data_IF_371979344140
#
_entry.id   IF_371979344140
#
_cell.length_a   1.000
_cell.length_b   1.000
_cell.length_c   1.000
_cell.angle_alpha   90.00
_cell.angle_beta   90.00
_cell.angle_gamma   90.00
#
_symmetry.space_group_name_H-M   'P 1'
#
loop_
_entity.id
_entity.type
_entity.pdbx_description
1 polymer ?
#
# COMPACT_ATOMS: atom_id res chain seq x y z
N UNK A 1 -3.68 7.70 -14.84
CA UNK A 1 -3.93 6.35 -14.62
C UNK A 1 -3.06 6.94 -13.41
N UNK A 2 -3.46 6.69 -12.20
CA UNK A 2 -2.70 7.42 -10.68
C UNK A 2 -1.65 6.36 -9.80
N UNK A 3 -2.96 4.80 -10.28
CA UNK A 3 -1.71 3.56 -9.78
C UNK A 3 -1.12 3.06 -10.51
N UNK A 4 -1.23 3.04 -11.92
CA UNK A 4 0.32 2.53 -12.66
C UNK A 4 1.37 3.72 -12.41
N UNK A 5 1.24 4.81 -11.91
CA UNK A 5 2.21 5.62 -11.71
C UNK A 5 3.15 5.11 -10.57
N UNK A 6 2.13 4.93 -9.06
CA UNK A 6 2.50 4.18 -7.62
C UNK A 6 3.37 2.86 -8.22
N UNK A 7 2.76 2.42 -8.89
CA UNK A 7 3.02 0.79 -9.27
C UNK A 7 4.80 0.60 -10.07
N UNK A 8 4.93 2.01 -10.97
CA UNK A 8 6.23 2.38 -11.89
C UNK A 8 7.42 2.46 -10.51
N UNK A 9 7.00 3.56 -9.41
CA UNK A 9 7.93 4.19 -8.23
C UNK A 9 7.90 2.59 -7.72
N UNK A 10 6.99 1.84 -7.14
CA UNK A 10 7.52 0.72 -6.40
C UNK A 10 8.23 -0.43 -6.89
N UNK A 11 8.28 -0.89 -8.75
CA UNK A 11 9.19 -1.45 -9.23
C UNK A 11 10.82 -0.50 -9.20
N UNK A 12 10.57 0.82 -9.24
CA UNK A 12 12.29 1.63 -9.25
C UNK A 12 12.45 1.24 -8.18
N UNK A 13 11.61 1.29 -6.95
CA UNK A 13 12.58 1.43 -5.49
C UNK A 13 12.75 -0.07 -5.48
N UNK A 14 12.05 -1.23 -5.68
CA UNK A 14 12.61 -2.09 -5.22
C UNK A 14 13.76 -2.49 -6.26
N UNK A 15 14.10 -1.77 -7.25
CA UNK A 15 14.59 -2.58 -8.37
C UNK A 15 16.61 -1.97 -7.70
N UNK A 16 16.54 -0.97 -7.44
CA UNK A 16 17.47 -0.16 -6.77
C UNK A 16 17.80 -1.31 -5.62
N UNK A 17 16.91 -1.42 -4.64
CA UNK A 17 17.02 -2.03 -3.49
C UNK A 17 17.47 -3.73 -3.49
N UNK A 18 17.10 -3.86 -4.98
CA UNK A 18 17.61 -5.57 -4.50
C UNK A 18 18.90 -5.66 -5.86
N UNK A 19 19.62 -4.57 -6.05
CA UNK A 19 20.97 -4.60 -6.53
C UNK A 19 20.77 -6.06 -7.63
N UNK A 20 20.43 -6.06 -8.57
CA UNK A 20 19.70 -6.81 -9.78
C UNK A 20 19.76 -8.20 -9.29
N UNK A 21 19.56 -8.26 -8.19
CA UNK A 21 18.58 -9.71 -7.91
C UNK A 21 17.83 -9.79 -8.28
N UNK A 22 16.81 -11.03 -8.66
CA UNK A 22 15.51 -11.64 -8.75
C UNK A 22 14.72 -11.57 -7.66
N UNK A 23 13.73 -10.54 -7.64
CA UNK A 23 12.91 -10.60 -6.43
C UNK A 23 11.06 -11.57 -7.40
N UNK A 24 10.88 -12.45 -5.73
CA UNK A 24 10.46 -13.01 -5.99
C UNK A 24 8.78 -12.80 -5.44
N UNK A 25 8.84 -12.44 -4.14
CA UNK A 25 7.57 -11.71 -3.53
C UNK A 25 7.98 -10.07 -3.20
N UNK A 26 7.21 -9.38 -3.28
CA UNK A 26 6.52 -7.96 -2.49
C UNK A 26 5.50 -7.87 -2.15
N UNK A 27 5.56 -7.82 -0.79
CA UNK A 27 4.63 -7.27 0.46
C UNK A 27 4.60 -5.72 0.86
N UNK A 28 2.90 -5.26 0.41
CA UNK A 28 3.34 -4.12 0.59
C UNK A 28 1.55 -3.69 1.67
N UNK A 29 2.27 -2.83 2.37
CA UNK A 29 0.99 -2.37 3.47
C UNK A 29 0.45 -1.04 2.58
N UNK A 30 -0.73 -1.39 2.61
CA UNK A 30 -1.86 -0.53 2.15
C UNK A 30 -2.53 0.18 3.25
N UNK A 31 -2.77 1.22 3.87
CA UNK A 31 -3.65 2.07 4.15
C UNK A 31 -4.87 2.24 3.65
N UNK A 32 -5.95 2.25 5.02
CA UNK A 32 -7.30 2.42 3.96
C UNK A 32 -7.92 3.79 3.79
N UNK A 33 -7.12 4.90 4.65
CA UNK A 33 -6.84 5.91 4.48
C UNK A 33 -5.99 6.27 3.21
N UNK A 34 -5.31 5.87 2.43
CA UNK A 34 -4.24 6.28 1.79
C UNK A 34 -4.71 6.69 0.37
N UNK A 35 -6.41 6.29 0.53
CA UNK A 35 -7.05 6.98 -1.10
C UNK A 35 -6.64 5.80 -2.41
N UNK A 36 -5.93 4.82 -2.03
CA UNK A 36 -4.81 4.13 -3.19
C UNK A 36 -6.21 2.78 -2.64
N UNK A 37 -6.53 2.52 -4.15
CA UNK A 37 -7.14 1.06 -4.26
C UNK A 37 -6.45 -0.63 -4.52
N UNK A 38 -6.16 -1.37 -3.43
CA UNK A 38 -5.53 -2.53 -3.27
C UNK A 38 -5.59 -3.26 -4.49
N UNK A 39 -6.72 -3.65 -5.14
CA UNK A 39 -7.30 -4.16 -6.40
C UNK A 39 -6.45 -3.71 -7.45
N UNK A 40 -6.49 -2.24 -7.69
CA UNK A 40 -5.89 -1.04 -8.95
C UNK A 40 -4.32 -1.55 -8.90
N UNK A 41 -3.90 -1.49 -7.83
CA UNK A 41 -2.61 -1.51 -7.84
C UNK A 41 -2.07 -3.29 -7.72
N UNK A 42 -3.01 -4.47 -7.51
CA UNK A 42 -2.29 -5.46 -7.73
C UNK A 42 -2.64 -5.75 -9.27
N UNK A 43 -3.54 -5.25 -10.30
CA UNK A 43 -3.55 -5.31 -11.58
C UNK A 43 -3.01 -4.60 -12.36
N UNK A 44 -2.20 -3.76 -11.73
CA UNK A 44 -1.15 -2.83 -12.46
C UNK A 44 0.09 -3.35 -12.27
N UNK A 45 0.58 -3.81 -10.72
CA UNK A 45 1.73 -4.76 -10.64
C UNK A 45 1.47 -6.04 -11.58
N UNK A 46 0.72 -6.56 -11.77
CA UNK A 46 0.60 -8.06 -12.42
C UNK A 46 0.88 -7.68 -14.36
N UNK A 47 0.59 -6.31 -14.49
CA UNK A 47 0.39 -5.58 -16.09
C UNK A 47 2.11 -5.38 -16.23
N UNK A 48 2.63 -4.54 -15.04
CA UNK A 48 3.99 -4.21 -14.73
C UNK A 48 5.27 -5.28 -14.91
N UNK A 49 4.93 -6.24 -14.37
CA UNK A 49 6.03 -7.54 -13.81
C UNK A 49 5.51 -8.50 -14.84
N UNK A 50 4.57 -8.60 -15.81
CA UNK A 50 4.82 -9.62 -16.69
C UNK A 50 5.67 -9.82 -17.64
N UNK A 51 5.52 -10.86 -18.06
CA UNK A 51 6.90 -11.34 -18.49
C UNK A 51 7.28 -11.12 -19.99
N UNK A 52 6.34 -9.84 -20.86
CA UNK A 52 6.75 -9.24 -22.24
C UNK A 52 8.00 -7.70 -21.46
N UNK A 53 7.82 -7.87 -20.47
CA UNK A 53 8.83 -6.48 -19.96
C UNK A 53 10.19 -7.66 -19.48
N UNK A 54 11.33 -8.23 -20.16
CA UNK A 54 12.03 -9.44 -19.84
C UNK A 54 13.38 -8.60 -19.03
N UNK A 55 13.46 -7.15 -19.18
CA UNK A 55 14.52 -6.24 -18.35
C UNK A 55 14.04 -5.96 -16.93
N UNK A 56 12.97 -6.38 -16.42
CA UNK A 56 12.76 -6.23 -14.84
C UNK A 56 13.02 -7.30 -13.96
N UNK A 57 13.89 -6.70 -12.90
CA UNK A 57 14.25 -7.87 -11.56
C UNK A 57 12.79 -8.49 -10.84
N UNK A 58 11.99 -7.72 -11.11
CA UNK A 58 10.30 -8.30 -10.86
C UNK A 58 9.47 -8.85 -11.50
N UNK A 59 10.00 -9.01 -12.44
CA UNK A 59 8.92 -9.87 -14.04
C UNK A 59 8.84 -11.71 -13.15
N UNK A 60 7.45 -11.78 -13.37
CA UNK A 60 7.04 -13.08 -12.28
C UNK A 60 6.92 -13.14 -11.12
N UNK A 61 7.45 -11.82 -10.66
CA UNK A 61 7.14 -11.56 -8.92
C UNK A 61 5.55 -11.39 -8.57
N UNK A 62 5.68 -12.02 -7.33
CA UNK A 62 4.25 -12.33 -6.73
C UNK A 62 4.10 -10.74 -5.54
N UNK A 63 2.79 -10.04 -5.22
CA UNK A 63 2.88 -8.91 -4.67
C UNK A 63 1.56 -9.89 -3.72
N UNK A 64 2.10 -9.65 -2.48
CA UNK A 64 0.95 -9.74 -1.34
C UNK A 64 0.87 -8.19 -0.88
N UNK A 65 -0.55 -8.03 -0.26
CA UNK A 65 -1.09 -7.18 -0.28
C UNK A 65 -1.57 -7.33 0.86
N UNK A 66 -0.92 -6.46 2.50
CA UNK A 66 -1.23 -5.87 3.74
C UNK A 66 -2.27 -5.06 3.83
N UNK A 67 -3.88 -4.78 4.16
CA UNK A 67 -4.56 -3.79 4.11
C UNK A 67 -4.45 -3.15 5.62
N UNK A 68 -4.12 -2.26 5.70
CA UNK A 68 -3.49 -1.06 7.63
C UNK A 68 -5.01 -0.60 7.48
N UNK A 69 -5.66 -1.43 8.71
CA UNK A 69 -7.16 -0.30 9.19
C UNK A 69 -6.66 1.47 9.26
N UNK A 70 -7.11 2.46 9.07
CA UNK A 70 -7.43 3.99 9.48
C UNK A 70 -7.62 3.64 11.20
N UNK A 71 -6.33 4.25 11.63
CA UNK A 71 -6.68 4.86 12.96
C UNK A 71 -6.79 6.24 13.05
N UNK A 72 -7.85 6.88 14.05
CA UNK A 72 -7.98 8.58 14.39
C UNK A 72 -8.41 8.56 15.72
N UNK A 73 -7.67 9.47 16.44
CA UNK A 73 -8.34 9.91 18.24
C UNK A 73 -9.27 10.88 17.91
N UNK A 74 -10.42 10.78 18.42
CA UNK A 74 -11.31 11.85 18.32
C UNK A 74 -10.80 12.79 19.45
N UNK A 75 -10.98 14.37 18.80
CA UNK A 75 -11.18 15.42 19.35
C UNK A 75 -11.60 15.92 20.46
N UNK A 76 -12.97 15.71 20.43
CA UNK A 76 -13.78 15.73 21.40
C UNK A 76 -14.14 14.68 22.57
N UNK A 77 -13.78 13.25 22.75
CA UNK A 77 -13.40 12.26 23.68
C UNK A 77 -11.87 12.13 24.24
N UNK A 78 -11.22 12.26 23.26
CA UNK A 78 -9.99 11.54 23.41
C UNK A 78 -10.23 9.73 23.20
N UNK A 79 -11.20 9.27 22.73
CA UNK A 79 -11.11 7.98 22.75
C UNK A 79 -10.32 7.55 21.45
N UNK A 80 -9.65 6.50 21.10
CA UNK A 80 -9.28 5.64 19.21
C UNK A 80 -10.40 5.26 18.88
N UNK A 81 -10.25 5.63 17.02
CA UNK A 81 -11.56 4.90 16.82
C UNK A 81 -10.84 4.02 15.27
N UNK A 82 -11.04 3.02 15.26
CA UNK A 82 -11.00 2.12 13.84
C UNK A 82 -11.37 2.74 12.62
N UNK A 83 -10.78 3.01 11.48
CA UNK A 83 -11.62 3.93 10.48
C UNK A 83 -11.51 2.80 9.23
N UNK A 84 -12.54 2.78 8.58
CA UNK A 84 -12.38 1.76 7.08
C UNK A 84 -12.32 3.05 6.20
N UNK A 85 -12.78 3.88 6.19
CA UNK A 85 -12.41 5.08 5.33
C UNK A 85 -12.11 6.65 5.96
N UNK A 86 -11.97 7.99 5.33
CA UNK A 86 -11.67 9.06 5.84
C UNK A 86 -12.69 9.57 6.60
N UNK A 87 -13.93 8.98 6.40
CA UNK A 87 -14.84 9.96 6.92
C UNK A 87 -15.69 8.80 8.23
N UNK A 88 -14.58 8.17 9.41
CA UNK A 88 -14.83 8.15 10.76
C UNK A 88 -15.67 8.81 11.41
N UNK A 89 -16.86 7.75 12.26
CA UNK A 89 -17.44 8.80 13.13
C UNK A 89 -17.25 7.95 14.42
N UNK A 90 -16.55 8.53 15.85
CA UNK A 90 -16.08 8.13 17.13
C UNK A 90 -18.08 7.94 17.88
N UNK A 91 -18.41 6.86 18.40
CA UNK A 91 -19.28 6.25 19.14
C UNK A 91 -19.81 7.88 20.18
N UNK A 92 -18.78 8.96 20.58
CA UNK A 92 -19.52 9.75 21.44
C UNK A 92 -20.17 11.33 20.15
N UNK A 93 -20.57 10.85 19.32
CA UNK A 93 -20.88 11.83 18.02
C UNK A 93 -19.85 12.73 17.65
N UNK A 94 -18.66 12.14 17.81
CA UNK A 94 -17.56 13.84 17.46
C UNK A 94 -17.00 12.61 16.17
N UNK A 95 -17.02 13.78 15.14
CA UNK A 95 -16.47 13.87 13.25
C UNK A 95 -14.92 14.22 13.57
N UNK A 96 -14.57 14.87 14.31
CA UNK A 96 -13.06 15.40 13.97
C UNK A 96 -12.14 14.30 14.95
N UNK A 97 -11.55 13.68 13.54
CA UNK A 97 -10.58 12.77 14.10
C UNK A 97 -9.36 13.08 13.56
N UNK A 98 -8.44 13.14 14.82
CA UNK A 98 -6.92 13.13 14.26
C UNK A 98 -6.41 11.58 13.55
N UNK A 99 -5.98 11.83 12.34
CA UNK A 99 -5.53 10.26 12.01
C UNK A 99 -4.28 9.83 12.08
N UNK A 100 -4.10 8.72 13.00
CA UNK A 100 -2.68 7.86 13.54
C UNK A 100 -2.40 7.08 12.39
N UNK A 101 -2.63 6.21 11.71
CA UNK A 101 -2.64 5.32 11.13
C UNK A 101 -3.47 5.14 9.75
N UNK A 102 -3.28 4.34 9.18
CA UNK A 102 -3.94 3.77 8.03
C UNK A 102 -3.58 4.67 6.35
N UNK A 103 -2.54 5.92 6.23
CA UNK A 103 -2.75 6.39 5.29
C UNK A 103 -1.04 5.91 4.77
N UNK A 104 -0.75 5.07 5.12
CA UNK A 104 0.66 4.46 4.81
C UNK A 104 0.37 3.73 2.99
N UNK A 105 1.79 3.88 2.56
CA UNK A 105 1.66 3.00 1.04
C UNK A 105 3.12 3.09 1.43
N UNK A 106 4.29 2.00 1.79
CA UNK A 106 5.22 0.75 2.14
C UNK A 106 5.33 -0.51 1.43
N UNK A 107 6.89 -0.63 1.48
CA UNK A 107 6.97 -1.67 0.73
C UNK A 107 7.44 -2.27 2.31
N UNK A 108 6.87 -3.92 2.68
CA UNK A 108 7.07 -3.74 4.44
C UNK A 108 8.14 -4.86 4.15
N UNK A 109 8.34 -6.36 2.88
CA UNK A 109 9.12 -7.21 3.00
C UNK A 109 9.49 -7.10 1.21
N UNK A 110 10.68 -7.71 1.17
CA UNK A 110 11.17 -8.03 -0.30
C UNK A 110 11.96 -9.75 0.17
N UNK A 111 11.27 -10.31 -0.69
CA UNK A 111 11.73 -11.91 -1.08
C UNK A 111 12.67 -12.35 -1.99
N UNK A 112 13.96 -12.07 -2.36
CA UNK A 112 14.83 -12.04 -3.33
C UNK A 112 15.65 -13.55 -3.62
N UNK A 113 16.07 -14.03 -4.35
CA UNK A 113 17.21 -15.01 -5.24
C UNK A 113 18.32 -14.70 -5.26
#
# INVERSE_FOLDING_TARGET
MHEMAIVQDIIDTVTEACLGKRVRRVVLEIGALSSVVPDAIAACFEIATSAELEASPLTGARLEIIEIPGRGKCRACGAEVVMIDPLGECGCGGLELDWMAGTQLTIRELEVV
#
